data_IF_458303280199
#
_entry.id   IF_458303280199
#
_cell.length_a   1.000
_cell.length_b   1.000
_cell.length_c   1.000
_cell.angle_alpha   90.00
_cell.angle_beta   90.00
_cell.angle_gamma   90.00
#
_symmetry.space_group_name_H-M   'P 1'
#
loop_
_entity.id
_entity.type
_entity.pdbx_description
1 polymer ?
#
# COMPACT_ATOMS: atom_id res chain seq x y z
N UNK A 1 -38.31 -14.93 -2.46
CA UNK A 1 -37.71 -13.80 -2.11
C UNK A 1 -38.22 -12.58 -1.01
N UNK A 2 -39.40 -12.24 -1.76
CA UNK A 2 -40.36 -11.13 -1.38
C UNK A 2 -40.65 -10.83 0.17
N UNK A 3 -40.17 -11.90 1.32
CA UNK A 3 -40.48 -11.77 2.56
C UNK A 3 -39.54 -11.12 3.56
N UNK A 4 -38.31 -11.37 2.64
CA UNK A 4 -37.03 -10.24 3.04
C UNK A 4 -37.08 -9.14 2.58
N UNK A 5 -37.51 -8.51 1.92
CA UNK A 5 -37.68 -7.28 0.99
C UNK A 5 -38.70 -6.32 1.49
N UNK A 6 -39.82 -7.15 1.89
CA UNK A 6 -40.90 -6.39 2.82
C UNK A 6 -40.37 -6.06 4.45
N UNK A 7 -39.67 -6.71 5.22
CA UNK A 7 -38.84 -6.48 6.58
C UNK A 7 -37.86 -5.38 6.72
N UNK A 8 -37.56 -5.14 5.43
CA UNK A 8 -36.16 -3.93 5.46
C UNK A 8 -36.50 -2.48 5.16
N UNK A 9 -38.20 -2.05 4.27
CA UNK A 9 -38.90 -1.61 4.09
C UNK A 9 -39.32 -0.90 5.38
N UNK A 10 -39.37 -1.77 6.56
CA UNK A 10 -40.21 -1.28 7.73
C UNK A 10 -39.20 -0.64 8.95
N UNK A 11 -38.33 -0.56 8.44
CA UNK A 11 -37.19 -0.37 9.47
C UNK A 11 -37.23 1.40 9.56
N UNK A 12 -37.46 2.09 11.08
CA UNK A 12 -37.62 3.31 10.51
C UNK A 12 -36.07 3.85 10.74
N UNK A 13 -35.56 5.05 9.80
CA UNK A 13 -34.04 5.59 10.07
C UNK A 13 -33.57 5.73 11.39
N UNK A 14 -33.09 5.49 12.17
CA UNK A 14 -32.33 5.42 13.24
C UNK A 14 -32.20 7.30 13.41
N UNK A 15 -33.01 7.59 14.71
CA UNK A 15 -32.90 8.86 14.75
C UNK A 15 -31.41 9.61 15.14
N UNK A 16 -31.17 10.64 15.07
CA UNK A 16 -29.58 11.22 15.93
C UNK A 16 -29.50 11.05 16.96
N UNK A 17 -30.32 10.88 17.84
CA UNK A 17 -30.60 10.84 19.39
C UNK A 17 -30.05 9.11 19.83
N UNK A 18 -30.66 8.44 18.69
CA UNK A 18 -30.42 7.03 18.99
C UNK A 18 -29.38 6.43 18.76
N UNK A 19 -28.63 7.05 17.40
CA UNK A 19 -26.84 6.61 17.22
C UNK A 19 -26.54 7.43 18.04
N UNK A 20 -26.74 8.49 18.82
CA UNK A 20 -25.34 9.11 19.79
C UNK A 20 -25.28 7.86 21.01
N UNK A 21 -26.61 7.61 21.51
CA UNK A 21 -26.62 7.15 22.71
C UNK A 21 -26.57 5.36 22.53
N UNK A 22 -26.66 4.69 21.13
CA UNK A 22 -25.55 3.69 20.72
C UNK A 22 -24.14 3.73 21.01
N UNK A 23 -23.87 4.74 20.42
CA UNK A 23 -22.06 5.45 20.24
C UNK A 23 -21.86 5.57 21.93
N UNK A 24 -22.37 6.12 22.87
CA UNK A 24 -22.23 6.18 24.50
C UNK A 24 -22.31 4.84 25.20
N UNK A 25 -22.70 3.68 24.40
CA UNK A 25 -22.82 2.66 25.22
C UNK A 25 -21.50 1.90 24.37
N UNK A 26 -21.12 2.15 23.28
CA UNK A 26 -20.00 1.27 22.97
C UNK A 26 -18.76 1.83 23.50
N UNK A 27 -19.12 3.42 23.41
CA UNK A 27 -17.63 3.80 23.96
C UNK A 27 -17.34 3.33 25.67
N UNK A 28 -18.70 3.24 26.51
CA UNK A 28 -18.67 2.88 28.05
C UNK A 28 -18.35 1.25 28.18
N UNK A 29 -18.42 0.67 26.95
CA UNK A 29 -18.19 -0.76 27.12
C UNK A 29 -16.28 -0.67 26.62
N UNK A 30 -15.96 -0.23 26.27
CA UNK A 30 -14.66 0.02 25.68
C UNK A 30 -13.92 0.30 26.60
N UNK A 31 -14.21 1.36 27.64
CA UNK A 31 -13.24 1.78 29.17
C UNK A 31 -12.58 0.46 29.45
N UNK A 32 -11.12 0.64 29.09
CA UNK A 32 -10.97 -0.37 30.17
C UNK A 32 -10.53 -0.16 31.84
N UNK A 33 -11.11 -1.26 32.70
CA UNK A 33 -11.30 -1.28 33.96
C UNK A 33 -9.83 -1.36 34.61
N UNK A 34 -9.59 -0.04 35.26
CA UNK A 34 -7.93 -0.46 35.66
C UNK A 34 -8.03 -1.31 36.86
N UNK A 35 -7.38 -2.46 35.94
CA UNK A 35 -6.33 -3.93 36.68
C UNK A 35 -5.47 -3.33 37.50
N UNK A 36 -5.21 -3.27 39.13
CA UNK A 36 -4.32 -3.10 40.05
C UNK A 36 -3.65 -4.34 40.02
N UNK A 37 -2.34 -4.01 39.42
CA UNK A 37 -1.28 -5.31 39.37
C UNK A 37 -0.42 -5.03 40.49
N UNK A 38 -0.66 -6.19 41.54
CA UNK A 38 0.42 -6.59 42.46
C UNK A 38 1.17 -7.51 42.05
N UNK A 39 2.53 -7.02 41.57
CA UNK A 39 4.02 -7.73 40.92
C UNK A 39 4.01 -8.47 42.15
N UNK A 40 4.45 -9.93 41.63
CA UNK A 40 5.35 -10.99 41.95
C UNK A 40 6.54 -11.73 41.32
N UNK A 41 7.91 -11.57 41.78
CA UNK A 41 9.57 -11.74 41.30
C UNK A 41 9.78 -12.70 40.54
N UNK A 42 10.32 -12.98 39.51
CA UNK A 42 11.11 -13.40 38.48
C UNK A 42 11.29 -15.06 39.14
N UNK A 43 11.24 -15.94 37.71
CA UNK A 43 12.10 -17.10 38.06
C UNK A 43 12.51 -16.91 36.36
N UNK A 44 14.26 -17.34 35.88
CA UNK A 44 14.89 -17.70 35.04
C UNK A 44 14.39 -19.10 34.36
N UNK A 45 13.96 -19.09 32.94
CA UNK A 45 14.24 -20.76 32.02
C UNK A 45 14.53 -20.15 30.74
N UNK A 46 15.37 -20.70 30.28
CA UNK A 46 16.35 -20.69 28.58
C UNK A 46 15.21 -21.13 28.00
N UNK A 47 15.91 -20.06 26.77
CA UNK A 47 15.43 -20.69 25.30
C UNK A 47 14.31 -20.31 24.49
N UNK A 48 14.25 -19.27 24.15
CA UNK A 48 13.60 -19.38 22.53
C UNK A 48 14.13 -17.66 21.70
N UNK A 49 14.98 -17.72 21.19
CA UNK A 49 15.52 -16.86 20.49
C UNK A 49 14.01 -16.35 19.66
N UNK A 50 12.76 -15.36 20.29
CA UNK A 50 11.97 -14.78 19.58
C UNK A 50 12.73 -13.97 18.61
N UNK A 51 12.85 -13.14 17.29
CA UNK A 51 12.82 -12.47 17.08
C UNK A 51 11.87 -11.18 17.40
N UNK A 52 12.73 -9.83 17.64
CA UNK A 52 11.97 -8.90 18.89
C UNK A 52 11.59 -8.15 17.23
N UNK A 53 10.21 -7.74 17.14
CA UNK A 53 9.89 -7.12 16.39
C UNK A 53 9.38 -6.27 17.57
N UNK A 54 10.29 -5.22 17.61
CA UNK A 54 9.79 -3.30 17.86
C UNK A 54 9.28 -2.56 17.75
N UNK A 55 7.77 -3.19 18.33
CA UNK A 55 6.98 -2.09 17.25
C UNK A 55 6.67 -1.20 18.92
N UNK A 56 7.50 -0.23 19.00
CA UNK A 56 7.06 0.92 19.91
C UNK A 56 6.06 1.58 19.40
N UNK A 57 5.01 1.88 19.36
CA UNK A 57 3.93 2.52 18.94
C UNK A 57 3.35 3.32 20.29
N UNK A 58 4.05 4.46 20.28
CA UNK A 58 3.38 5.33 21.08
C UNK A 58 2.94 6.33 20.60
N UNK A 59 1.43 6.44 20.32
CA UNK A 59 0.53 7.52 19.16
C UNK A 59 -0.55 7.19 18.88
N UNK A 60 -1.58 7.46 18.90
CA UNK A 60 -2.75 6.71 18.25
C UNK A 60 -2.97 7.11 16.50
N UNK A 61 -1.69 7.18 15.87
CA UNK A 61 -1.75 7.56 14.38
C UNK A 61 -1.17 6.51 13.68
N UNK A 62 -2.24 5.98 12.85
CA UNK A 62 -1.85 4.86 12.02
C UNK A 62 -0.74 5.29 10.86
N UNK A 63 0.50 4.66 10.91
CA UNK A 63 1.01 4.71 9.78
C UNK A 63 0.89 5.17 8.05
N UNK A 64 1.20 6.11 7.80
CA UNK A 64 0.91 5.89 5.67
C UNK A 64 0.91 4.62 5.32
N UNK A 65 2.14 4.46 5.68
CA UNK A 65 2.14 2.85 4.66
C UNK A 65 3.07 2.28 5.88
N UNK A 66 2.67 0.59 5.79
CA UNK A 66 3.49 -0.80 6.40
C UNK A 66 4.34 -1.11 5.32
N UNK A 67 5.77 -1.52 5.98
CA UNK A 67 6.17 -2.67 4.70
C UNK A 67 6.35 -4.35 5.67
N UNK A 68 6.26 -4.93 5.50
CA UNK A 68 6.50 -6.39 5.57
C UNK A 68 7.14 -7.06 4.86
N UNK A 69 8.42 -8.24 5.42
CA UNK A 69 9.17 -9.39 4.44
C UNK A 69 8.51 -10.21 4.68
N UNK A 70 8.35 -11.30 4.00
CA UNK A 70 8.27 -12.64 3.88
C UNK A 70 9.55 -13.61 4.12
N UNK A 71 9.38 -14.90 4.46
CA UNK A 71 10.35 -15.58 4.80
C UNK A 71 11.25 -15.71 3.35
N UNK A 72 10.36 -15.76 1.85
CA UNK A 72 10.51 -15.71 0.50
C UNK A 72 11.65 -14.82 0.18
N UNK A 73 11.58 -13.54 0.60
CA UNK A 73 12.68 -12.46 0.27
C UNK A 73 11.44 -10.97 -0.11
N UNK A 74 9.95 -11.43 -0.27
CA UNK A 74 9.08 -10.92 -1.00
C UNK A 74 8.88 -9.79 -0.34
N UNK A 75 8.44 -8.69 0.24
CA UNK A 75 8.26 -7.53 0.51
C UNK A 75 6.70 -7.42 0.31
N UNK A 76 5.92 -7.01 1.47
CA UNK A 76 4.39 -6.80 1.34
C UNK A 76 4.39 -4.93 1.96
N UNK A 77 4.05 -4.11 1.44
CA UNK A 77 4.18 -2.83 1.16
C UNK A 77 2.30 -3.01 1.30
N UNK A 78 1.32 -2.24 2.49
CA UNK A 78 0.23 -1.85 2.90
C UNK A 78 0.33 -0.44 2.99
N UNK A 79 0.01 0.10 1.73
CA UNK A 79 -0.56 1.86 1.29
C UNK A 79 -1.69 2.15 2.12
N UNK A 80 -1.69 2.54 3.36
CA UNK A 80 -3.00 3.54 4.46
C UNK A 80 -3.29 4.84 3.60
N UNK A 81 -2.76 5.85 3.21
CA UNK A 81 -2.53 6.93 2.71
C UNK A 81 -1.53 7.08 1.97
N UNK A 82 -1.39 8.14 0.80
CA UNK A 82 -0.36 8.60 -0.14
C UNK A 82 -0.21 10.09 0.39
N UNK A 83 0.59 9.69 1.72
CA UNK A 83 1.84 10.98 2.63
C UNK A 83 3.02 10.46 2.61
N UNK A 84 3.77 11.02 2.70
CA UNK A 84 5.30 10.92 2.92
C UNK A 84 5.91 9.58 1.67
N UNK A 85 6.05 10.18 0.86
CA UNK A 85 6.84 9.44 -0.75
C UNK A 85 8.21 8.78 0.01
N UNK A 86 8.54 10.08 0.34
CA UNK A 86 10.16 9.70 0.99
C UNK A 86 10.23 8.53 1.95
N UNK A 87 9.71 9.03 2.80
CA UNK A 87 9.61 7.47 4.02
C UNK A 87 9.35 6.18 3.27
N UNK A 88 8.11 5.95 2.17
CA UNK A 88 8.04 4.93 1.23
C UNK A 88 9.06 4.34 1.34
N UNK A 89 9.84 5.41 0.28
CA UNK A 89 10.99 5.24 -0.50
C UNK A 89 12.43 4.57 0.29
N UNK A 90 12.55 5.88 1.12
CA UNK A 90 13.50 5.47 2.77
C UNK A 90 13.50 3.84 3.51
N UNK A 91 12.33 3.53 3.44
CA UNK A 91 12.05 2.14 3.71
C UNK A 91 12.19 0.48 3.02
N UNK A 92 12.31 1.16 1.49
CA UNK A 92 12.34 0.11 0.55
C UNK A 92 13.57 0.12 0.33
N UNK A 93 14.27 0.96 0.49
CA UNK A 93 16.70 1.51 0.81
C UNK A 93 16.96 0.39 1.40
N UNK A 94 15.95 0.80 3.04
CA UNK A 94 16.20 -0.16 4.29
C UNK A 94 16.26 -1.85 4.01
N UNK A 95 15.58 -2.14 2.72
CA UNK A 95 15.06 -3.24 2.76
C UNK A 95 15.33 -4.05 1.34
N UNK A 96 16.67 -3.56 0.42
CA UNK A 96 17.85 -3.40 -0.37
C UNK A 96 16.66 -3.42 -1.52
N UNK A 97 15.83 -2.64 -1.60
CA UNK A 97 15.33 -1.76 -3.00
C UNK A 97 15.55 -0.66 -3.09
N UNK A 98 16.41 -0.82 -4.33
CA UNK A 98 16.63 1.21 -4.31
C UNK A 98 14.79 1.42 -5.51
N UNK A 99 14.29 2.94 -5.04
CA UNK A 99 13.05 2.93 -5.43
C UNK A 99 13.16 4.79 -5.44
N UNK A 100 12.39 4.93 -6.87
CA UNK A 100 12.09 6.24 -6.93
C UNK A 100 10.43 6.14 -6.46
N UNK A 101 9.67 7.06 -5.40
CA UNK A 101 8.50 6.83 -5.14
C UNK A 101 8.13 8.63 -5.26
N UNK A 102 6.35 8.19 -6.15
CA UNK A 102 5.78 9.94 -6.40
C UNK A 102 4.53 9.79 -6.06
N UNK A 103 3.76 10.63 -5.41
CA UNK A 103 2.56 10.78 -5.36
C UNK A 103 1.98 11.81 -5.73
N UNK A 104 0.79 11.12 -6.70
CA UNK A 104 0.35 12.41 -7.45
C UNK A 104 -1.22 12.59 -7.21
N UNK A 105 -1.24 13.86 -7.42
CA UNK A 105 -3.03 13.95 -7.66
C UNK A 105 -3.95 13.48 -8.61
N UNK A 106 -5.27 12.95 -8.18
CA UNK A 106 -6.01 12.42 -9.50
C UNK A 106 -5.83 13.03 -10.49
N UNK A 107 -5.86 12.42 -11.74
CA UNK A 107 -5.73 12.81 -13.06
C UNK A 107 -4.71 13.55 -13.17
N UNK A 108 -3.70 13.00 -13.03
CA UNK A 108 -2.16 13.78 -13.21
C UNK A 108 -1.23 12.34 -13.46
N UNK A 109 -0.35 12.56 -14.19
CA UNK A 109 0.67 11.60 -14.27
C UNK A 109 2.01 12.50 -14.06
N UNK A 110 3.15 11.60 -14.89
CA UNK A 110 4.50 12.06 -14.63
C UNK A 110 5.03 12.57 -15.92
N UNK A 111 5.43 13.67 -16.51
CA UNK A 111 6.13 13.78 -18.27
C UNK A 111 6.65 12.83 -18.42
N UNK A 112 6.66 12.68 -19.30
CA UNK A 112 7.70 11.25 -19.85
C UNK A 112 8.48 11.91 -21.20
N UNK A 113 9.99 11.71 -21.50
CA UNK A 113 10.49 10.01 -20.40
C UNK A 113 11.06 11.23 -19.25
N UNK A 114 10.97 10.15 -18.35
CA UNK A 114 11.43 10.15 -16.83
C UNK A 114 13.01 9.45 -16.34
N UNK A 115 12.74 8.22 -17.34
CA UNK A 115 14.08 7.28 -17.13
C UNK A 115 14.53 6.49 -18.34
N UNK A 116 15.33 5.50 -18.55
CA UNK A 116 14.84 4.42 -19.20
C UNK A 116 14.67 3.36 -18.60
N UNK A 117 13.67 3.11 -19.36
CA UNK A 117 12.87 1.56 -19.24
C UNK A 117 13.55 0.33 -19.01
N UNK A 118 13.18 -0.84 -18.45
CA UNK A 118 13.80 -2.12 -18.92
C UNK A 118 13.07 -2.92 -19.52
N UNK A 119 11.89 -2.66 -20.01
CA UNK A 119 11.12 -2.98 -20.37
C UNK A 119 9.99 -2.07 -21.39
N UNK A 120 9.06 -2.36 -22.25
CA UNK A 120 8.50 -1.25 -22.73
C UNK A 120 6.93 -1.16 -22.18
N UNK A 121 6.54 -1.40 -20.64
CA UNK A 121 5.74 -1.05 -20.03
C UNK A 121 5.55 0.14 -19.88
N UNK A 122 6.58 1.26 -19.79
CA UNK A 122 6.59 2.75 -19.58
C UNK A 122 6.37 3.61 -20.92
N UNK A 123 7.93 3.17 -22.04
CA UNK A 123 7.59 3.90 -23.34
C UNK A 123 7.03 3.18 -24.57
N UNK A 124 7.03 2.50 -24.39
CA UNK A 124 6.10 1.11 -25.37
C UNK A 124 5.11 1.49 -26.07
N UNK A 125 4.52 1.42 -27.36
CA UNK A 125 3.58 1.28 -27.69
C UNK A 125 2.28 1.43 -27.04
N UNK A 126 1.45 2.06 -27.18
CA UNK A 126 -0.37 1.20 -26.21
C UNK A 126 -0.79 0.18 -26.96
N UNK A 127 -0.92 -0.75 -26.00
CA UNK A 127 -1.36 -2.12 -26.85
C UNK A 127 -2.49 -2.21 -27.16
N UNK A 128 -2.73 -2.55 -28.24
CA UNK A 128 -4.25 -2.70 -29.60
C UNK A 128 -5.55 -3.84 -28.77
N UNK A 129 -5.36 -4.44 -28.04
CA UNK A 129 -6.09 -5.26 -27.13
C UNK A 129 -5.68 -6.11 -25.95
N UNK A 130 -6.58 -7.19 -25.14
CA UNK A 130 -5.93 -7.79 -24.20
C UNK A 130 -5.34 -8.94 -24.51
N UNK A 131 -5.56 -9.12 -25.59
CA UNK A 131 -4.11 -10.99 -25.71
C UNK A 131 -2.81 -10.08 -25.80
N UNK A 132 -2.73 -9.03 -26.42
CA UNK A 132 -1.51 -7.89 -26.83
C UNK A 132 -0.80 -7.25 -25.32
N UNK A 133 -1.61 -7.28 -24.72
CA UNK A 133 -1.66 -6.12 -22.69
C UNK A 133 -1.59 -7.42 -22.35
N UNK A 134 -1.54 -8.84 -22.35
CA UNK A 134 -1.59 -10.19 -21.46
C UNK A 134 -0.43 -10.78 -21.88
N UNK A 135 0.25 -10.49 -22.90
CA UNK A 135 1.72 -11.26 -23.69
C UNK A 135 2.39 -9.51 -22.64
N UNK A 136 2.58 -8.90 -23.06
CA UNK A 136 3.33 -7.88 -22.62
C UNK A 136 3.49 -7.59 -21.11
N UNK A 137 2.21 -7.91 -20.46
CA UNK A 137 2.65 -8.34 -18.93
C UNK A 137 2.77 -9.44 -18.30
N UNK A 138 2.43 -10.54 -18.90
CA UNK A 138 3.66 -11.55 -19.02
C UNK A 138 5.13 -11.69 -18.92
N UNK A 139 5.48 -11.06 -20.11
CA UNK A 139 6.63 -10.76 -20.38
C UNK A 139 7.44 -9.70 -19.49
N UNK A 140 6.92 -8.82 -19.30
CA UNK A 140 7.75 -7.75 -18.37
C UNK A 140 8.13 -8.20 -16.92
N UNK A 141 9.54 -7.15 -17.06
CA UNK A 141 9.90 -7.45 -15.52
C UNK A 141 9.33 -6.82 -14.38
N UNK A 142 8.93 -5.40 -14.65
CA UNK A 142 7.92 -4.41 -14.38
C UNK A 142 6.64 -5.22 -13.67
N UNK A 143 6.19 -5.66 -14.33
CA UNK A 143 4.99 -6.49 -14.04
C UNK A 143 4.76 -7.76 -13.14
N UNK A 144 6.38 -8.24 -13.44
CA UNK A 144 7.23 -9.24 -12.83
C UNK A 144 6.87 -8.99 -10.97
N UNK A 145 8.00 -7.67 -11.08
CA UNK A 145 8.42 -7.33 -9.81
C UNK A 145 7.25 -6.51 -8.95
N UNK A 146 6.52 -6.45 -9.18
CA UNK A 146 4.84 -5.83 -8.80
C UNK A 146 3.97 -6.11 -9.17
N UNK A 147 3.05 -5.91 -7.92
CA UNK A 147 1.88 -6.73 -7.97
C UNK A 147 1.08 -6.14 -6.73
N UNK A 148 -0.19 -5.38 -7.32
CA UNK A 148 -1.21 -4.86 -6.80
C UNK A 148 -2.26 -6.01 -6.24
N UNK A 149 -1.72 -6.31 -5.12
CA UNK A 149 -2.86 -7.93 -4.75
C UNK A 149 -3.97 -7.40 -3.78
N UNK A 150 -4.37 -6.40 -3.43
CA UNK A 150 -5.21 -5.70 -3.13
C UNK A 150 -5.21 -4.09 -3.08
N UNK A 151 -6.73 -3.68 -2.84
CA UNK A 151 -6.76 -2.21 -3.08
C UNK A 151 -5.90 -1.44 -1.89
N UNK A 152 -5.53 -1.99 -1.17
CA UNK A 152 -4.40 -1.43 -0.17
C UNK A 152 -2.85 -1.99 -0.08
N UNK A 153 -2.77 -2.93 -1.32
CA UNK A 153 -1.74 -4.09 -0.88
C UNK A 153 -0.77 -4.41 -1.95
N UNK A 154 0.31 -3.93 -1.90
CA UNK A 154 1.34 -4.13 -3.17
C UNK A 154 2.60 -5.35 -2.91
N UNK A 155 2.96 -6.02 -3.28
CA UNK A 155 3.41 -7.30 -3.26
C UNK A 155 4.68 -6.68 -4.43
N UNK A 156 6.17 -6.62 -3.81
CA UNK A 156 7.18 -6.97 -4.18
C UNK A 156 7.87 -7.79 -4.45
N UNK A 157 8.66 -8.34 -5.50
CA UNK A 157 9.09 -9.09 -5.58
C UNK A 157 10.93 -9.16 -6.07
N UNK A 158 11.58 -8.62 -4.58
CA UNK A 158 12.96 -8.18 -5.39
C UNK A 158 14.01 -9.19 -6.25
N UNK A 159 13.62 -10.80 -6.04
CA UNK A 159 14.10 -11.00 -7.60
C UNK A 159 14.03 -10.81 -8.99
N UNK A 160 12.81 -9.90 -9.00
CA UNK A 160 12.92 -9.38 -10.24
C UNK A 160 13.84 -8.55 -10.42
N UNK A 161 14.15 -7.66 -9.52
CA UNK A 161 15.10 -6.52 -9.60
C UNK A 161 16.82 -6.65 -9.29
N UNK A 162 17.12 -6.09 -10.94
CA UNK A 162 18.40 -6.68 -11.11
C UNK A 162 19.30 -5.49 -10.37
N UNK A 163 20.93 -5.65 -9.86
CA UNK A 163 21.34 -4.74 -9.09
C UNK A 163 21.79 -3.58 -9.61
N UNK A 164 21.39 -2.58 -9.12
CA UNK A 164 21.57 -1.34 -9.83
C UNK A 164 20.43 -0.42 -10.10
N UNK A 165 19.17 -1.20 -10.42
CA UNK A 165 17.70 -1.09 -11.18
C UNK A 165 17.03 -0.37 -10.20
N UNK A 166 16.58 0.95 -10.50
CA UNK A 166 15.66 1.44 -9.30
C UNK A 166 14.14 1.07 -9.94
N UNK A 167 13.66 0.94 -8.90
CA UNK A 167 12.04 0.74 -8.57
C UNK A 167 11.40 1.72 -8.64
N UNK A 168 10.70 2.06 -10.02
CA UNK A 168 9.76 3.18 -10.05
C UNK A 168 8.30 2.91 -9.80
N UNK A 169 8.05 3.95 -8.66
CA UNK A 169 6.30 3.57 -8.46
C UNK A 169 6.02 4.96 -8.55
N UNK A 170 4.80 5.20 -8.96
CA UNK A 170 3.80 6.53 -9.42
C UNK A 170 2.66 6.01 -8.78
N UNK A 171 2.28 6.54 -7.56
CA UNK A 171 0.95 6.43 -7.12
C UNK A 171 -0.40 7.91 -7.21
N UNK A 172 -0.80 7.31 -7.87
CA UNK A 172 -1.90 8.93 -8.16
C UNK A 172 -2.89 8.47 -7.49
N UNK A 173 -3.42 9.78 -6.59
CA UNK A 173 -5.00 9.55 -6.09
C UNK A 173 -6.00 9.07 -7.01
N UNK A 174 -7.16 7.97 -6.29
CA UNK A 174 -8.07 8.32 -7.14
C UNK A 174 -9.09 8.64 -6.45
N UNK A 175 -10.26 9.46 -6.60
CA UNK A 175 -11.33 10.07 -5.93
C UNK A 175 -11.98 8.73 -5.43
N UNK A 176 -12.46 7.94 -6.40
CA UNK A 176 -13.61 6.83 -6.09
C UNK A 176 -13.02 6.09 -5.21
N UNK A 177 -13.86 6.07 -3.95
CA UNK A 177 -13.61 5.87 -2.60
C UNK A 177 -13.04 3.99 -2.09
N UNK A 178 -13.70 3.08 -3.75
CA UNK A 178 -13.60 1.69 -3.65
C UNK A 178 -12.11 1.30 -3.82
N UNK A 179 -11.19 2.56 -4.34
CA UNK A 179 -9.60 2.15 -4.88
C UNK A 179 -9.11 3.14 -4.65
N UNK A 180 -8.77 3.49 -3.63
CA UNK A 180 -8.30 5.17 -3.17
C UNK A 180 -7.07 5.59 -4.28
N UNK A 181 -6.34 4.67 -4.89
CA UNK A 181 -5.03 5.11 -5.62
C UNK A 181 -5.06 4.17 -6.68
N UNK A 182 -4.44 4.61 -7.86
CA UNK A 182 -4.09 3.81 -9.03
C UNK A 182 -2.27 3.71 -8.41
N UNK A 183 -1.88 2.84 -9.26
CA UNK A 183 -0.49 2.23 -9.21
C UNK A 183 0.29 2.10 -10.60
N UNK A 184 1.29 3.38 -10.93
CA UNK A 184 2.45 2.65 -12.02
C UNK A 184 3.80 2.38 -11.31
N UNK A 185 3.70 1.10 -12.05
CA UNK A 185 5.43 0.30 -11.30
C UNK A 185 6.24 -0.07 -12.38
N UNK A 186 7.67 0.50 -12.62
CA UNK A 186 8.65 -0.13 -13.58
C UNK A 186 9.92 0.16 -12.99
N UNK A 187 10.66 -1.07 -13.61
CA UNK A 187 11.82 -0.83 -13.10
C UNK A 187 12.83 0.40 -14.16
N UNK A 188 13.36 1.08 -13.94
CA UNK A 188 14.80 1.94 -14.60
C UNK A 188 15.87 0.76 -14.80
N UNK A 189 16.82 1.19 -15.93
CA UNK A 189 17.67 0.49 -16.13
C UNK A 189 19.01 0.84 -15.39
N UNK A 190 19.61 -0.19 -15.25
CA UNK A 190 20.80 -0.03 -13.95
C UNK A 190 21.59 0.77 -14.52
N UNK A 191 21.75 1.53 -12.90
CA UNK A 191 22.76 2.71 -13.39
C UNK A 191 22.38 4.11 -14.19
N UNK A 192 20.98 4.34 -14.41
CA UNK A 192 20.44 5.68 -15.17
C UNK A 192 19.81 6.64 -13.91
N UNK A 193 19.52 7.30 -14.11
CA UNK A 193 19.20 8.53 -13.46
C UNK A 193 17.42 8.31 -13.56
N UNK A 194 16.99 8.42 -12.72
CA UNK A 194 15.86 8.63 -12.73
C UNK A 194 15.05 10.45 -11.91
N UNK A 195 14.93 11.17 -13.08
CA UNK A 195 14.41 12.19 -13.14
C UNK A 195 13.52 12.97 -12.17
N UNK A 196 13.45 14.29 -11.84
CA UNK A 196 12.07 14.42 -10.36
C UNK A 196 10.85 14.08 -11.55
N UNK A 197 9.57 14.07 -11.01
CA UNK A 197 8.27 14.12 -11.56
C UNK A 197 8.27 15.46 -11.81
N UNK A 198 7.44 15.70 -13.23
CA UNK A 198 6.98 17.20 -13.22
C UNK A 198 5.70 16.83 -13.51
N UNK A 199 4.67 16.68 -12.52
CA UNK A 199 3.17 16.59 -13.18
C UNK A 199 2.53 17.63 -14.40
N UNK A 200 1.97 16.62 -15.50
CA UNK A 200 1.04 16.54 -16.45
C UNK A 200 -0.34 16.39 -16.05
N UNK A 201 -1.13 16.91 -16.60
CA UNK A 201 -2.68 16.61 -16.79
C UNK A 201 -2.38 15.16 -17.98
N UNK A 202 -3.28 13.90 -17.01
CA UNK A 202 -3.70 12.61 -17.65
C UNK A 202 -4.34 12.90 -18.65
N UNK A 203 -5.16 12.61 -19.65
CA UNK A 203 -5.83 12.77 -20.69
C UNK A 203 -6.83 11.55 -20.56
N UNK A 204 -6.42 10.52 -19.74
CA UNK A 204 -7.24 9.16 -19.73
C UNK A 204 -8.53 9.00 -18.37
#
# INVERSE_FOLDING_TARGET
>A
MDALKSMWGTIPPATPGELAEARRRLLDGMRPRPRFVTAPRLLVAAGVAAAAATALVIGNNTPAYALARSSDGTLTVTVNELRDPDGLQAKLGAAGVEADVTFLAAGTRCAAPRFAAVDSTYDGPPTTGPDELRAVANESRSFKATKVTSIRTIRISPEHIKPGETLVMEFRDNPNGQAPWQLGSWLAQANTPVQPCTPVEDPN
#
